data_IF_704429831032
#
_entry.id   IF_704429831032
#
_cell.length_a   1.000
_cell.length_b   1.000
_cell.length_c   1.000
_cell.angle_alpha   90.00
_cell.angle_beta   90.00
_cell.angle_gamma   90.00
#
_symmetry.space_group_name_H-M   'P 1'
#
loop_
_entity.id
_entity.type
_entity.pdbx_description
1 polymer ?
#
# COMPACT_ATOMS: atom_id res chain seq x y z
N UNK A 1 -48.54 6.62 39.86
CA UNK A 1 -48.87 4.76 39.09
C UNK A 1 -49.14 4.57 38.20
N UNK A 2 -48.13 4.02 37.45
CA UNK A 2 -48.49 2.67 36.70
C UNK A 2 -46.71 2.84 35.95
N UNK A 3 -46.69 1.62 37.01
CA UNK A 3 -45.16 0.68 36.91
C UNK A 3 -45.63 -0.08 34.89
N UNK A 4 -44.25 -0.31 34.67
CA UNK A 4 -44.11 -0.83 33.45
C UNK A 4 -42.74 -0.92 32.69
N UNK A 5 -42.46 -2.33 33.57
CA UNK A 5 -41.16 -2.80 33.42
C UNK A 5 -41.16 -4.08 32.07
N UNK A 6 -40.43 -3.02 31.05
CA UNK A 6 -40.31 -4.47 29.55
C UNK A 6 -39.24 -4.70 29.86
N UNK A 7 -38.64 -5.98 30.02
CA UNK A 7 -37.74 -6.67 29.65
C UNK A 7 -37.08 -7.27 28.51
N UNK A 8 -36.39 -5.78 28.02
CA UNK A 8 -35.82 -6.24 26.54
C UNK A 8 -35.08 -7.75 26.48
N UNK A 9 -35.47 -8.80 25.75
CA UNK A 9 -35.05 -9.46 25.70
C UNK A 9 -33.65 -9.63 24.51
N UNK A 10 -32.61 -10.16 24.73
CA UNK A 10 -31.34 -10.62 23.64
C UNK A 10 -31.62 -10.91 22.39
N UNK A 11 -31.13 -10.06 21.37
CA UNK A 11 -31.66 -10.85 20.20
C UNK A 11 -30.38 -11.54 19.89
N UNK A 12 -30.11 -12.84 20.10
CA UNK A 12 -29.04 -13.63 19.13
C UNK A 12 -28.92 -13.65 17.76
N UNK A 13 -28.45 -13.22 17.34
CA UNK A 13 -28.18 -13.10 15.93
C UNK A 13 -27.00 -14.50 15.71
N UNK A 14 -27.44 -15.56 14.93
CA UNK A 14 -26.93 -16.74 14.93
C UNK A 14 -26.12 -16.15 13.63
N UNK A 15 -24.40 -16.53 13.92
CA UNK A 15 -23.69 -15.87 12.58
C UNK A 15 -23.41 -17.68 12.26
N UNK A 16 -23.21 -17.89 11.14
CA UNK A 16 -23.00 -19.36 10.77
C UNK A 16 -21.16 -18.89 10.88
N UNK A 17 -20.64 -20.19 11.58
CA UNK A 17 -19.28 -20.21 11.88
C UNK A 17 -18.41 -20.81 10.65
N UNK A 18 -18.24 -20.58 9.27
CA UNK A 18 -17.94 -20.68 8.32
C UNK A 18 -17.43 -19.94 7.36
N UNK A 19 -16.55 -19.29 7.29
CA UNK A 19 -16.47 -17.87 6.03
C UNK A 19 -15.11 -18.93 5.29
N UNK A 20 -15.71 -18.84 3.64
CA UNK A 20 -15.51 -19.68 2.64
C UNK A 20 -14.79 -18.48 1.96
N UNK A 21 -13.17 -18.68 2.04
CA UNK A 21 -12.45 -18.26 0.84
C UNK A 21 -12.02 -18.88 -0.62
N UNK A 22 -12.16 -18.26 -1.60
CA UNK A 22 -12.75 -18.34 -2.48
C UNK A 22 -11.49 -17.87 -3.52
N UNK A 23 -10.33 -17.88 -3.59
CA UNK A 23 -8.90 -17.25 -4.43
C UNK A 23 -8.42 -18.23 -5.53
N UNK A 24 -8.72 -18.43 -6.46
CA UNK A 24 -7.93 -18.62 -7.62
C UNK A 24 -7.28 -19.92 -7.36
N UNK A 25 -8.46 -21.20 -7.66
CA UNK A 25 -7.87 -22.49 -7.88
C UNK A 25 -7.13 -23.15 -6.25
N UNK A 26 -7.49 -22.66 -5.08
CA UNK A 26 -6.91 -22.94 -3.98
C UNK A 26 -8.01 -22.98 -3.24
N UNK A 27 -8.33 -24.49 -2.51
CA UNK A 27 -9.43 -23.83 -1.11
C UNK A 27 -8.35 -24.04 -0.02
N UNK A 28 -8.14 -23.27 0.65
CA UNK A 28 -7.75 -23.09 2.22
C UNK A 28 -9.30 -22.80 2.91
N UNK A 29 -9.25 -23.89 3.92
CA UNK A 29 -10.24 -23.66 4.98
C UNK A 29 -9.17 -23.44 6.10
N UNK A 30 -9.61 -22.00 6.85
CA UNK A 30 -8.93 -21.81 8.19
C UNK A 30 -10.02 -22.54 9.09
N UNK A 31 -9.26 -23.23 9.88
CA UNK A 31 -10.05 -23.76 11.38
C UNK A 31 -9.71 -23.15 12.41
N UNK A 32 -10.51 -22.32 13.08
CA UNK A 32 -10.56 -22.10 14.05
C UNK A 32 -11.26 -22.40 15.28
N UNK A 33 -10.08 -23.32 16.36
CA UNK A 33 -10.28 -24.33 17.26
C UNK A 33 -10.46 -23.86 18.48
N UNK A 34 -11.88 -23.39 18.75
CA UNK A 34 -12.22 -23.15 19.99
C UNK A 34 -12.49 -24.64 20.91
N UNK A 35 -12.26 -25.30 21.83
CA UNK A 35 -12.12 -26.02 22.62
C UNK A 35 -13.66 -26.88 22.96
N UNK A 36 -14.15 -27.05 22.69
CA UNK A 36 -15.69 -27.90 23.17
C UNK A 36 -16.91 -27.85 22.18
N UNK A 37 -16.31 -28.77 21.22
CA UNK A 37 -17.69 -29.60 20.97
C UNK A 37 -17.24 -30.47 20.11
N UNK A 38 -16.69 -31.60 20.28
CA UNK A 38 -16.57 -32.98 19.64
C UNK A 38 -18.04 -33.71 19.29
N UNK A 39 -18.71 -33.56 17.88
CA UNK A 39 -19.66 -34.16 17.46
C UNK A 39 -19.45 -35.15 16.42
N UNK A 40 -19.83 -36.50 16.98
CA UNK A 40 -19.72 -37.85 15.85
C UNK A 40 -20.21 -37.09 14.10
N UNK A 41 -20.85 -36.23 14.18
CA UNK A 41 -21.62 -35.95 12.82
C UNK A 41 -20.03 -35.44 12.42
N UNK A 42 -19.14 -34.98 12.74
CA UNK A 42 -17.64 -34.02 12.27
C UNK A 42 -16.99 -34.90 11.67
N UNK A 43 -16.48 -36.09 12.43
CA UNK A 43 -15.86 -37.21 12.01
C UNK A 43 -16.21 -37.97 10.84
N UNK A 44 -17.29 -38.11 11.04
CA UNK A 44 -17.83 -39.04 9.71
C UNK A 44 -17.72 -38.14 8.04
N UNK A 45 -17.87 -36.42 8.42
CA UNK A 45 -17.88 -35.71 7.36
C UNK A 45 -15.93 -35.70 6.77
N UNK A 46 -15.68 -36.21 7.93
CA UNK A 46 -14.22 -35.32 7.91
C UNK A 46 -13.73 -36.88 6.46
N UNK A 47 -13.93 -38.00 7.18
CA UNK A 47 -13.69 -38.90 6.86
C UNK A 47 -14.31 -39.33 5.31
N UNK A 48 -15.57 -39.11 4.67
CA UNK A 48 -15.93 -38.94 3.39
C UNK A 48 -15.05 -37.75 2.73
N UNK A 49 -14.57 -36.73 3.37
CA UNK A 49 -13.74 -35.97 2.71
C UNK A 49 -12.59 -35.98 2.25
N UNK A 50 -11.82 -37.07 3.14
CA UNK A 50 -10.58 -37.70 2.90
C UNK A 50 -10.60 -38.91 2.04
N UNK A 51 -11.64 -39.58 1.68
CA UNK A 51 -11.86 -40.74 1.05
C UNK A 51 -12.07 -40.13 -0.51
N UNK A 52 -12.92 -38.70 -0.43
CA UNK A 52 -12.74 -38.25 -2.44
C UNK A 52 -11.90 -38.02 -2.60
N UNK A 53 -11.08 -37.34 -1.66
CA UNK A 53 -9.47 -36.97 -2.33
C UNK A 53 -8.46 -37.78 -2.54
N UNK A 54 -8.49 -39.07 -1.97
CA UNK A 54 -7.34 -40.19 -2.29
C UNK A 54 -8.13 -40.74 -3.59
N UNK A 55 -9.59 -41.38 -3.63
CA UNK A 55 -9.74 -41.90 -4.84
C UNK A 55 -9.17 -40.30 -6.48
N UNK A 56 -8.85 -39.20 -5.98
CA UNK A 56 -8.80 -38.64 -7.11
C UNK A 56 -7.13 -37.77 -7.58
N UNK A 57 -6.18 -39.31 -6.89
CA UNK A 57 -5.45 -38.96 -7.13
C UNK A 57 -4.11 -37.73 -6.52
N UNK A 58 -5.00 -37.23 -6.13
CA UNK A 58 -4.15 -35.47 -5.97
C UNK A 58 -3.51 -35.50 -4.24
N UNK A 59 -3.67 -36.23 -3.34
CA UNK A 59 -3.59 -36.65 -2.22
C UNK A 59 -1.69 -37.33 -2.08
N UNK A 60 -1.45 -38.27 -2.97
CA UNK A 60 -0.31 -38.52 -3.21
C UNK A 60 1.20 -37.66 -2.95
N UNK A 61 0.83 -36.59 -3.84
CA UNK A 61 1.82 -35.80 -3.47
C UNK A 61 1.71 -34.66 -2.33
N UNK A 62 1.43 -35.24 -1.59
CA UNK A 62 1.39 -34.19 0.08
C UNK A 62 2.04 -35.34 1.38
N UNK A 63 1.53 -36.84 1.00
CA UNK A 63 1.74 -37.37 2.08
C UNK A 63 3.29 -38.24 1.94
N UNK A 64 3.68 -38.19 0.43
CA UNK A 64 4.85 -38.95 0.39
C UNK A 64 5.95 -38.37 0.83
N UNK A 65 7.10 -37.26 1.16
CA UNK A 65 7.85 -36.72 1.42
C UNK A 65 8.55 -37.18 2.80
N UNK A 66 9.10 -38.53 3.14
CA UNK A 66 9.57 -38.75 4.09
C UNK A 66 10.79 -37.39 4.75
N UNK A 67 11.06 -36.67 5.69
CA UNK A 67 11.76 -36.42 6.24
C UNK A 67 13.31 -36.70 6.12
N UNK A 68 14.09 -35.74 5.03
CA UNK A 68 15.01 -35.62 4.73
C UNK A 68 15.34 -34.94 3.15
N UNK A 69 16.09 -34.05 3.79
CA UNK A 69 16.80 -33.40 2.53
C UNK A 69 16.56 -32.48 1.19
N UNK A 70 15.70 -31.92 1.41
CA UNK A 70 16.19 -30.92 -0.09
C UNK A 70 15.74 -29.62 0.84
N UNK A 71 17.28 -28.92 0.31
CA UNK A 71 16.87 -27.51 0.96
C UNK A 71 16.74 -26.62 0.61
N UNK A 72 15.89 -25.90 1.35
CA UNK A 72 15.12 -24.84 0.62
C UNK A 72 15.85 -23.81 0.12
N UNK A 73 15.88 -23.49 -1.43
CA UNK A 73 16.72 -22.44 -2.17
C UNK A 73 16.50 -20.77 -0.88
N UNK A 74 17.57 -20.68 -1.28
CA UNK A 74 18.02 -19.73 -0.04
C UNK A 74 16.96 -18.14 -0.14
N UNK A 75 16.69 -17.95 -1.51
CA UNK A 75 15.59 -17.06 -1.73
C UNK A 75 14.04 -17.23 -1.22
N UNK A 76 13.77 -18.73 -1.64
CA UNK A 76 12.44 -18.91 -0.51
C UNK A 76 12.60 -19.05 0.61
N UNK A 77 13.53 -19.58 1.28
CA UNK A 77 13.72 -19.41 2.86
C UNK A 77 14.05 -18.44 3.45
N UNK A 78 14.51 -17.36 2.59
CA UNK A 78 14.29 -15.86 3.22
C UNK A 78 12.80 -15.28 3.11
N UNK A 79 12.25 -15.40 2.10
CA UNK A 79 10.79 -15.64 1.85
C UNK A 79 9.74 -15.56 2.87
N UNK A 80 9.96 -17.18 3.63
CA UNK A 80 9.12 -17.46 4.57
C UNK A 80 10.19 -16.57 5.94
N UNK A 81 11.04 -16.71 6.29
CA UNK A 81 11.59 -15.82 7.14
C UNK A 81 10.87 -14.80 7.31
N UNK A 82 10.67 -13.72 6.22
CA UNK A 82 10.44 -12.45 6.26
C UNK A 82 8.97 -12.30 6.99
N UNK A 83 7.93 -13.46 5.94
CA UNK A 83 6.79 -13.99 6.52
C UNK A 83 6.38 -13.98 8.24
N UNK A 84 7.50 -15.38 8.55
CA UNK A 84 7.45 -15.41 10.12
C UNK A 84 7.56 -13.80 11.45
N UNK A 85 8.84 -13.12 11.06
CA UNK A 85 9.02 -11.65 11.64
C UNK A 85 8.09 -11.11 11.23
N UNK A 86 7.50 -10.84 10.10
CA UNK A 86 6.21 -9.75 9.80
C UNK A 86 5.20 -9.94 10.72
N UNK A 87 4.46 -11.50 10.88
CA UNK A 87 4.04 -11.92 10.99
C UNK A 87 3.61 -11.76 12.92
N UNK A 88 5.19 -12.22 13.83
CA UNK A 88 5.03 -12.12 15.00
C UNK A 88 5.62 -10.79 15.12
N UNK A 89 6.33 -9.09 14.39
CA UNK A 89 7.18 -8.70 15.39
C UNK A 89 8.15 -9.05 15.77
N UNK A 90 8.34 -10.53 16.53
CA UNK A 90 9.89 -10.66 17.06
C UNK A 90 9.59 -12.43 16.53
N UNK A 91 10.94 -12.41 16.66
CA UNK A 91 11.25 -14.23 16.35
C UNK A 91 12.50 -14.60 17.10
N UNK A 92 12.56 -15.41 18.13
CA UNK A 92 13.55 -16.04 18.68
C UNK A 92 14.19 -16.36 17.66
N UNK A 93 16.17 -16.62 17.42
CA UNK A 93 16.89 -17.54 16.35
C UNK A 93 16.37 -19.05 16.88
N UNK A 94 16.06 -19.43 17.74
CA UNK A 94 16.11 -20.90 17.98
C UNK A 94 14.27 -21.31 17.13
N UNK A 95 13.32 -20.38 17.41
CA UNK A 95 12.27 -20.88 16.88
C UNK A 95 12.45 -20.76 15.03
N UNK A 96 12.98 -19.91 14.75
CA UNK A 96 13.03 -19.59 13.40
C UNK A 96 14.04 -20.89 12.49
N UNK A 97 15.24 -21.46 13.87
CA UNK A 97 15.79 -22.86 13.33
C UNK A 97 14.87 -24.03 13.17
N UNK A 98 14.04 -23.81 14.30
CA UNK A 98 13.07 -25.36 14.57
C UNK A 98 12.23 -25.09 13.02
N UNK A 99 11.46 -23.93 13.09
CA UNK A 99 10.70 -23.92 12.05
C UNK A 99 10.93 -24.12 11.10
N UNK A 100 11.84 -23.52 10.52
CA UNK A 100 12.79 -23.46 9.00
C UNK A 100 13.75 -24.76 8.67
N UNK A 101 13.73 -25.52 9.52
CA UNK A 101 14.42 -26.81 9.72
C UNK A 101 16.00 -26.81 9.30
N UNK A 102 16.68 -25.83 9.45
CA UNK A 102 17.70 -25.40 9.01
C UNK A 102 18.93 -24.95 10.00
N UNK A 103 20.20 -25.10 9.69
CA UNK A 103 21.10 -24.47 10.96
C UNK A 103 21.14 -23.16 11.26
N UNK A 104 21.84 -22.83 12.50
CA UNK A 104 21.72 -21.48 13.26
C UNK A 104 22.48 -20.55 12.22
N UNK A 105 23.58 -21.13 11.96
CA UNK A 105 24.27 -20.39 10.83
C UNK A 105 23.81 -20.13 9.48
N UNK A 106 22.69 -20.83 8.79
CA UNK A 106 22.15 -20.97 8.14
C UNK A 106 20.78 -19.47 8.12
N UNK A 107 20.44 -19.08 9.00
CA UNK A 107 19.82 -18.65 10.01
C UNK A 107 20.44 -17.11 9.78
N UNK A 108 21.21 -17.27 10.37
CA UNK A 108 22.02 -15.98 10.75
C UNK A 108 22.89 -15.40 9.53
N UNK A 109 22.91 -16.00 8.37
CA UNK A 109 23.35 -15.60 7.02
C UNK A 109 22.42 -14.89 6.20
N UNK A 110 20.93 -15.48 6.46
CA UNK A 110 20.16 -15.39 5.98
C UNK A 110 19.55 -13.82 6.86
N UNK A 111 19.24 -13.48 8.39
CA UNK A 111 19.22 -12.27 8.45
C UNK A 111 20.21 -11.17 8.57
N UNK A 112 21.57 -11.70 8.24
CA UNK A 112 22.51 -10.38 8.30
C UNK A 112 21.84 -9.93 6.64
N UNK A 113 22.27 -10.50 5.57
CA UNK A 113 21.25 -10.45 4.26
C UNK A 113 19.95 -9.62 4.41
N UNK A 114 18.97 -9.54 5.28
CA UNK A 114 17.56 -9.04 5.40
C UNK A 114 18.14 -7.78 6.32
N UNK A 115 18.91 -7.61 7.12
CA UNK A 115 19.61 -6.48 7.51
C UNK A 115 19.91 -5.38 6.97
N UNK A 116 21.16 -6.10 6.04
CA UNK A 116 21.17 -5.23 4.94
C UNK A 116 20.29 -4.33 4.13
N UNK A 117 19.14 -5.36 3.90
CA UNK A 117 18.09 -4.73 2.77
C UNK A 117 17.16 -3.78 3.85
N UNK A 118 17.17 -3.80 4.90
CA UNK A 118 16.85 -3.00 6.25
C UNK A 118 15.65 -3.60 6.49
N UNK A 119 15.45 -4.60 6.45
CA UNK A 119 14.12 -5.80 6.44
C UNK A 119 13.67 -6.27 7.36
N UNK A 120 14.80 -6.70 8.23
CA UNK A 120 14.87 -7.06 9.71
C UNK A 120 15.95 -6.25 10.69
N UNK A 121 15.83 -6.52 11.63
CA UNK A 121 16.96 -5.85 13.25
C UNK A 121 17.37 -6.91 14.11
N UNK A 122 18.20 -7.30 14.10
CA UNK A 122 18.67 -8.42 15.18
C UNK A 122 18.94 -7.81 16.41
N UNK A 123 18.58 -8.65 17.03
CA UNK A 123 18.88 -8.82 18.98
C UNK A 123 19.85 -9.55 19.13
N UNK A 124 19.85 -9.49 20.41
CA UNK A 124 20.56 -10.38 21.07
C UNK A 124 20.00 -12.02 20.86
N UNK A 125 18.41 -11.57 21.00
CA UNK A 125 18.14 -13.28 21.41
C UNK A 125 17.29 -13.19 20.15
N UNK A 126 17.08 -12.66 19.10
CA UNK A 126 17.01 -12.90 17.94
C UNK A 126 16.38 -11.93 17.24
N UNK A 127 15.42 -11.61 16.10
CA UNK A 127 15.37 -10.66 15.10
C UNK A 127 13.84 -9.78 15.38
N UNK A 128 13.77 -8.79 14.99
CA UNK A 128 12.36 -7.92 14.89
C UNK A 128 12.53 -7.64 13.73
N UNK A 129 10.76 -7.23 13.28
CA UNK A 129 10.68 -6.65 12.09
C UNK A 129 11.05 -5.50 11.69
N UNK A 130 12.35 -5.15 11.03
CA UNK A 130 12.40 -3.82 10.65
C UNK A 130 11.83 -3.29 9.35
N UNK A 131 11.08 -4.01 8.75
CA UNK A 131 10.56 -3.22 7.14
C UNK A 131 9.65 -2.99 7.58
N UNK A 132 9.57 -1.90 7.11
CA UNK A 132 7.77 -1.00 6.76
C UNK A 132 6.68 -1.54 7.11
N UNK A 133 5.78 -1.06 6.61
CA UNK A 133 4.54 -1.30 6.20
C UNK A 133 4.57 -2.68 5.59
N UNK A 134 3.78 -3.14 5.82
CA UNK A 134 3.81 -4.66 4.90
C UNK A 134 3.12 -3.81 3.09
N UNK A 135 3.94 -4.76 2.51
CA UNK A 135 3.69 -4.39 0.95
C UNK A 135 3.03 -4.00 0.53
N UNK A 136 2.39 -2.84 0.24
CA UNK A 136 1.09 -2.90 -0.45
C UNK A 136 1.30 -3.01 -1.97
N UNK A 137 0.68 -4.21 -2.04
CA UNK A 137 0.45 -4.65 -3.61
C UNK A 137 0.47 -3.85 -4.33
N UNK A 138 -0.27 -2.72 -5.05
CA UNK A 138 -0.42 -1.95 -5.96
C UNK A 138 -0.16 -0.90 -5.86
N UNK A 139 0.47 -0.55 -5.04
CA UNK A 139 1.72 1.05 -4.29
C UNK A 139 2.73 0.50 -4.58
N UNK A 140 3.42 -0.68 -4.39
CA UNK A 140 4.52 -1.51 -5.01
C UNK A 140 4.83 -1.35 -6.88
N UNK A 141 3.61 -1.83 -7.15
CA UNK A 141 3.53 -2.53 -8.25
C UNK A 141 3.59 -0.79 -9.16
N UNK A 142 2.83 0.47 -9.01
CA UNK A 142 2.75 1.28 -9.89
C UNK A 142 4.05 2.88 -9.12
N UNK A 143 4.74 2.42 -8.04
CA UNK A 143 5.53 3.09 -8.18
C UNK A 143 7.17 3.43 -8.56
N UNK A 144 7.77 2.43 -9.17
CA UNK A 144 8.11 2.04 -10.39
C UNK A 144 8.17 2.98 -11.89
N UNK A 145 6.37 2.03 -12.12
CA UNK A 145 6.24 2.94 -13.53
C UNK A 145 6.52 4.74 -13.49
N UNK A 146 6.71 5.19 -15.07
CA UNK A 146 7.22 6.05 -14.78
C UNK A 146 7.90 7.24 -13.97
N UNK A 147 8.85 6.57 -13.21
CA UNK A 147 9.52 6.88 -11.97
C UNK A 147 10.13 8.51 -11.98
N UNK A 148 10.52 8.23 -12.91
CA UNK A 148 11.46 9.49 -13.53
C UNK A 148 10.86 10.96 -13.20
N UNK A 149 9.40 10.54 -14.37
CA UNK A 149 8.26 12.04 -14.32
C UNK A 149 7.93 12.36 -13.41
N UNK A 150 7.66 11.14 -11.72
CA UNK A 150 7.08 11.80 -11.07
C UNK A 150 7.87 12.13 -10.14
N UNK A 151 9.24 12.06 -9.65
CA UNK A 151 10.15 12.65 -9.33
C UNK A 151 10.51 13.80 -10.12
N UNK A 152 10.64 14.11 -11.09
CA UNK A 152 10.71 15.72 -11.58
C UNK A 152 8.99 16.37 -11.21
N UNK A 153 8.47 15.76 -11.43
CA UNK A 153 6.77 16.26 -11.04
C UNK A 153 6.94 17.01 -9.21
N UNK A 154 7.32 16.09 -8.80
CA UNK A 154 7.33 16.32 -7.22
C UNK A 154 8.97 17.42 -6.79
N UNK A 155 9.82 17.48 -7.40
CA UNK A 155 11.11 18.38 -7.38
C UNK A 155 9.99 20.02 -7.61
N UNK A 156 9.23 19.86 -8.68
CA UNK A 156 8.88 21.27 -8.99
C UNK A 156 7.55 22.01 -7.79
N UNK A 157 6.39 20.43 -7.62
CA UNK A 157 5.62 20.56 -6.41
C UNK A 157 6.20 20.87 -5.21
N UNK A 158 7.27 20.77 -4.67
CA UNK A 158 8.32 20.55 -3.65
C UNK A 158 8.69 22.05 -3.54
N UNK A 159 8.87 22.69 -4.41
CA UNK A 159 9.62 24.24 -4.56
C UNK A 159 8.03 24.95 -3.94
N UNK A 160 6.87 24.91 -4.68
CA UNK A 160 5.50 25.76 -4.21
C UNK A 160 4.80 25.37 -3.09
N UNK A 161 5.55 24.31 -2.40
CA UNK A 161 4.91 25.10 -0.52
C UNK A 161 5.70 25.14 -0.10
N UNK A 162 5.60 26.32 0.91
CA UNK A 162 5.91 26.74 1.52
C UNK A 162 6.64 26.39 3.04
N UNK A 163 7.52 26.52 3.52
CA UNK A 163 7.81 25.95 4.56
C UNK A 163 6.88 26.53 6.28
N UNK A 164 6.40 25.78 7.10
CA UNK A 164 5.52 25.91 8.16
C UNK A 164 4.00 26.61 7.86
N UNK A 165 3.74 25.45 6.77
CA UNK A 165 2.47 25.01 5.80
C UNK A 165 1.47 23.49 6.52
N UNK A 166 0.04 23.69 6.58
CA UNK A 166 -0.14 22.74 6.62
C UNK A 166 -0.76 21.82 5.41
N UNK A 167 -0.40 20.93 5.01
CA UNK A 167 -0.38 20.17 3.76
C UNK A 167 -0.73 18.67 3.72
N UNK A 168 -1.65 18.42 3.32
CA UNK A 168 -2.54 17.61 2.65
C UNK A 168 -2.07 17.07 2.09
N UNK A 169 -1.42 15.02 2.28
CA UNK A 169 -0.89 14.55 0.83
C UNK A 169 -2.20 13.65 0.72
N UNK A 170 -2.60 13.34 -0.48
CA UNK A 170 -2.84 11.92 -0.93
C UNK A 170 -2.03 10.88 -0.88
N UNK A 171 -3.14 9.84 -1.20
CA UNK A 171 -1.75 8.31 -1.16
C UNK A 171 -1.36 7.75 -2.30
N UNK A 172 -1.03 8.44 -3.20
CA UNK A 172 -0.86 8.24 -4.72
C UNK A 172 0.75 8.42 -4.67
N UNK A 173 0.96 7.41 -5.90
CA UNK A 173 2.31 7.50 -5.90
C UNK A 173 3.60 8.58 -6.49
N UNK A 174 2.65 9.57 -7.00
CA UNK A 174 3.48 10.82 -7.47
C UNK A 174 3.20 11.95 -6.06
N UNK A 175 2.60 11.65 -5.34
CA UNK A 175 1.97 12.09 -4.31
C UNK A 175 3.44 11.73 -3.24
N UNK A 176 3.67 10.58 -2.99
CA UNK A 176 4.16 9.73 -1.94
C UNK A 176 5.91 10.78 -2.61
N UNK A 177 6.26 10.71 -3.89
CA UNK A 177 7.53 11.54 -4.62
C UNK A 177 7.81 12.53 -3.82
N UNK A 178 6.26 13.31 -3.98
CA UNK A 178 6.25 14.74 -3.27
C UNK A 178 6.44 14.77 -1.57
N UNK A 179 6.05 13.72 -1.03
CA UNK A 179 6.21 13.58 0.25
C UNK A 179 7.76 13.19 0.76
N UNK A 180 8.46 12.28 -0.03
CA UNK A 180 9.94 12.30 0.20
C UNK A 180 10.72 13.58 0.23
N UNK A 181 10.36 14.34 -0.82
CA UNK A 181 10.90 15.90 -0.52
C UNK A 181 10.95 16.72 0.55
N UNK A 182 9.49 16.73 0.88
CA UNK A 182 9.38 17.39 2.22
C UNK A 182 9.36 16.56 3.54
N UNK A 183 10.21 15.40 3.67
CA UNK A 183 10.49 15.08 4.66
C UNK A 183 11.57 15.82 5.20
N UNK A 184 11.62 15.95 6.80
CA UNK A 184 12.77 16.91 7.37
C UNK A 184 12.58 18.46 6.79
N UNK A 185 11.70 18.65 6.62
CA UNK A 185 10.91 20.11 6.68
C UNK A 185 10.03 20.52 7.67
N UNK A 186 9.92 21.75 7.87
CA UNK A 186 9.02 22.46 9.15
C UNK A 186 8.01 22.55 8.51
N UNK A 187 7.13 21.45 8.40
CA UNK A 187 5.81 21.22 7.83
C UNK A 187 5.05 20.67 9.36
N UNK A 188 3.30 20.86 8.80
CA UNK A 188 2.23 20.32 9.44
C UNK A 188 1.63 19.33 8.49
N UNK A 189 1.31 17.58 8.27
CA UNK A 189 1.37 17.35 7.50
C UNK A 189 0.45 16.56 7.69
N UNK A 190 -0.68 16.57 7.18
CA UNK A 190 -2.07 15.41 6.67
C UNK A 190 -2.32 14.60 5.95
N UNK A 191 -2.71 13.30 6.04
CA UNK A 191 -2.58 12.11 5.77
C UNK A 191 -3.48 11.12 5.46
N UNK A 192 -3.86 10.67 4.55
CA UNK A 192 -4.63 8.77 4.46
C UNK A 192 -3.99 7.99 4.06
N UNK A 193 -2.55 8.43 4.11
CA UNK A 193 -1.42 7.07 3.34
C UNK A 193 -0.77 6.76 4.19
N UNK A 194 -0.61 5.68 4.81
CA UNK A 194 0.23 4.62 5.51
C UNK A 194 1.31 4.97 4.74
N UNK A 195 1.98 4.83 3.57
CA UNK A 195 3.08 4.81 3.25
C UNK A 195 3.41 5.98 3.38
N UNK A 196 2.83 7.13 3.15
CA UNK A 196 3.48 8.92 2.98
C UNK A 196 3.54 8.92 4.84
N UNK A 197 2.67 8.58 5.57
CA UNK A 197 2.88 8.87 7.37
C UNK A 197 3.85 8.27 7.48
N UNK A 198 4.78 6.95 6.97
CA UNK A 198 5.62 6.80 7.40
C UNK A 198 6.82 7.31 7.06
N UNK A 199 6.51 8.05 6.47
CA UNK A 199 8.29 8.92 5.72
C UNK A 199 8.24 9.85 6.97
N UNK A 200 6.94 10.51 8.05
CA UNK A 200 7.00 11.21 8.67
C UNK A 200 7.07 10.59 9.98
N UNK A 201 7.09 9.62 10.21
CA UNK A 201 6.66 9.37 11.60
C UNK A 201 7.88 9.06 12.61
N UNK A 202 8.97 9.16 11.82
CA UNK A 202 10.21 9.81 12.85
C UNK A 202 10.72 11.32 12.63
N UNK A 203 10.09 11.55 11.92
CA UNK A 203 10.75 13.20 11.83
C UNK A 203 10.81 14.13 13.19
N UNK A 204 11.81 14.76 13.42
CA UNK A 204 11.30 15.30 14.42
C UNK A 204 10.86 17.38 14.41
N UNK A 205 10.83 17.57 12.86
CA UNK A 205 10.25 18.96 12.38
C UNK A 205 9.27 19.10 11.77
N UNK A 206 8.38 17.76 11.80
CA UNK A 206 7.24 17.76 11.27
C UNK A 206 6.24 16.96 12.31
N UNK A 207 4.88 18.10 12.25
CA UNK A 207 3.86 17.24 13.04
C UNK A 207 2.89 16.66 12.05
N UNK A 208 2.54 15.26 12.37
CA UNK A 208 2.22 14.72 11.53
C UNK A 208 0.48 14.39 11.93
N UNK A 209 -0.45 14.67 11.10
CA UNK A 209 -1.52 13.87 11.33
C UNK A 209 -1.66 12.58 10.46
N UNK A 210 -2.36 11.56 10.91
CA UNK A 210 -2.77 10.31 10.11
C UNK A 210 -4.08 10.29 10.19
N UNK A 211 -4.93 10.85 9.18
CA UNK A 211 -6.59 10.51 9.40
C UNK A 211 -6.53 8.54 9.07
N UNK A 212 -7.14 8.35 10.59
CA UNK A 212 -7.87 6.86 10.71
C UNK A 212 -9.15 6.87 9.67
N UNK A 213 -9.51 5.63 9.59
CA UNK A 213 -10.98 4.94 8.64
C UNK A 213 -10.57 3.26 8.36
N UNK A 214 -11.00 3.17 7.26
CA UNK A 214 -10.97 1.60 6.95
C UNK A 214 -9.70 1.67 5.91
N UNK A 215 -8.61 1.28 6.25
CA UNK A 215 -7.37 0.63 5.55
C UNK A 215 -7.93 -0.28 4.18
N UNK A 216 -7.95 0.68 3.03
CA UNK A 216 -7.35 -0.12 2.23
C UNK A 216 -6.13 -0.97 2.13
N UNK A 217 -6.15 -2.71 1.54
CA UNK A 217 -5.50 -3.49 1.86
C UNK A 217 -4.41 -3.78 0.57
N UNK A 218 -4.75 -3.01 -0.25
CA UNK A 218 -4.26 -2.61 -1.78
C UNK A 218 -3.41 -1.34 -2.06
N UNK A 219 -4.27 -0.07 -1.07
CA UNK A 219 -3.42 1.32 -1.78
C UNK A 219 -2.56 2.03 -0.18
N UNK A 220 -2.88 0.81 0.66
CA UNK A 220 -2.46 1.26 2.01
C UNK A 220 -3.14 2.90 2.43
N UNK A 221 -4.10 3.04 1.67
CA UNK A 221 -5.19 4.64 2.24
C UNK A 221 -5.69 4.26 3.01
N UNK A 222 -6.45 5.25 4.54
CA UNK A 222 -7.41 4.84 5.17
C UNK A 222 -8.49 5.80 4.00
N UNK A 223 -9.68 5.44 4.06
CA UNK A 223 -11.32 5.65 3.12
C UNK A 223 -12.31 5.48 4.28
N UNK A 224 -13.36 5.87 3.99
CA UNK A 224 -14.24 5.71 4.47
C UNK A 224 -15.55 6.94 5.21
N UNK A 225 -16.45 6.48 6.11
CA UNK A 225 -16.58 7.32 6.65
C UNK A 225 -16.01 8.32 7.88
N UNK A 226 -15.60 7.80 8.59
CA UNK A 226 -14.55 8.09 9.33
C UNK A 226 -13.26 9.39 8.93
N UNK A 227 -12.87 8.63 8.03
CA UNK A 227 -11.94 9.87 7.42
C UNK A 227 -12.63 11.18 6.93
N UNK A 228 -13.39 10.91 6.38
CA UNK A 228 -14.16 12.08 5.96
C UNK A 228 -14.70 12.77 6.57
N UNK A 229 -15.23 12.35 7.96
CA UNK A 229 -16.18 12.99 9.05
C UNK A 229 -14.83 13.88 9.88
N UNK A 230 -13.40 13.22 9.60
CA UNK A 230 -12.19 14.05 9.85
C UNK A 230 -11.98 15.05 9.45
N UNK A 231 -11.47 14.41 8.04
CA UNK A 231 -11.43 16.10 6.83
C UNK A 231 -12.21 16.93 6.84
N UNK A 232 -13.52 16.84 6.96
CA UNK A 232 -14.56 17.58 7.46
C UNK A 232 -14.19 18.76 8.49
N UNK A 233 -13.44 18.74 9.75
CA UNK A 233 -13.29 19.36 10.59
C UNK A 233 -11.90 19.86 10.53
N UNK A 234 -11.35 19.53 9.69
CA UNK A 234 -10.03 20.17 9.16
C UNK A 234 -10.24 20.97 7.88
N UNK A 235 -8.99 22.47 7.94
CA UNK A 235 -8.61 23.28 6.69
C UNK A 235 -7.08 23.19 7.19
N UNK A 236 -6.78 23.04 5.55
CA UNK A 236 -5.67 22.73 5.38
C UNK A 236 -4.38 23.74 4.22
N UNK A 237 -3.74 24.15 4.41
CA UNK A 237 -3.43 25.90 3.56
C UNK A 237 -3.15 25.15 2.24
N UNK A 238 -2.82 23.64 1.30
CA UNK A 238 -2.57 23.08 0.09
C UNK A 238 -3.04 21.65 0.77
N UNK A 239 -3.24 21.32 -0.54
CA UNK A 239 -3.87 19.96 -0.83
C UNK A 239 -3.19 19.40 -1.99
N UNK A 240 -2.04 18.53 -1.95
CA UNK A 240 -1.59 17.71 -2.74
C UNK A 240 -2.25 16.28 -3.14
N UNK A 241 -2.86 15.95 -4.59
CA UNK A 241 -3.49 15.28 -5.24
C UNK A 241 -3.38 14.11 -6.00
N UNK A 242 -3.05 12.98 -6.16
CA UNK A 242 -2.84 12.32 -7.27
C UNK A 242 -4.08 11.90 -8.18
N UNK A 243 -4.09 11.50 -9.36
CA UNK A 243 -5.27 11.38 -10.26
C UNK A 243 -4.67 9.99 -11.05
N UNK A 244 -5.99 9.31 -10.84
CA UNK A 244 -6.07 7.46 -12.00
C UNK A 244 -6.25 7.85 -13.01
N UNK A 245 -6.65 8.76 -13.43
CA UNK A 245 -7.21 9.66 -14.56
C UNK A 245 -7.25 10.58 -15.34
N UNK A 246 -7.37 11.92 -16.02
CA UNK A 246 -7.59 13.02 -16.34
C UNK A 246 -8.18 13.44 -17.73
N UNK A 247 -9.35 14.07 -17.61
CA UNK A 247 -10.37 14.08 -19.06
C UNK A 247 -10.96 16.03 -19.05
N UNK A 248 -11.12 15.91 -19.82
CA UNK A 248 -12.00 17.25 -19.77
C UNK A 248 -12.98 17.36 -19.50
N UNK A 249 -13.37 16.72 -18.38
CA UNK A 249 -14.78 16.74 -17.35
C UNK A 249 -14.03 16.91 -16.06
N UNK A 250 -12.57 16.56 -15.88
CA UNK A 250 -12.14 16.57 -14.95
C UNK A 250 -11.30 15.47 -14.21
N UNK A 251 -10.88 15.49 -12.79
CA UNK A 251 -10.11 14.35 -12.17
C UNK A 251 -11.05 12.98 -12.10
N UNK A 252 -10.57 11.58 -12.32
CA UNK A 252 -11.35 10.57 -12.24
C UNK A 252 -10.79 9.40 -11.16
N UNK A 253 -11.24 8.72 -9.94
CA UNK A 253 -10.19 7.92 -9.84
C UNK A 253 -11.70 6.30 -10.06
N UNK A 254 -10.64 5.35 -10.10
CA UNK A 254 -11.27 3.73 -10.04
C UNK A 254 -12.21 4.04 -9.02
N UNK A 255 -12.16 4.02 -8.06
CA UNK A 255 -12.88 3.15 -6.58
C UNK A 255 -14.01 4.19 -6.00
N UNK A 256 -15.29 3.88 -5.33
CA UNK A 256 -15.88 5.32 -5.52
C UNK A 256 -15.38 5.64 -4.06
N UNK A 257 -14.79 4.95 -2.94
CA UNK A 257 -14.52 5.41 -1.54
C UNK A 257 -13.50 6.27 -1.66
N UNK A 258 -12.16 5.85 -2.54
CA UNK A 258 -11.85 7.12 -2.66
C UNK A 258 -11.60 8.63 -3.13
N UNK A 259 -12.88 7.71 -4.33
CA UNK A 259 -13.34 9.47 -4.88
C UNK A 259 -13.91 10.66 -4.03
N UNK A 260 -14.54 9.91 -3.16
CA UNK A 260 -15.54 10.28 -2.05
C UNK A 260 -14.49 10.97 -0.58
N UNK A 261 -13.27 10.30 -0.48
CA UNK A 261 -12.66 10.80 0.25
C UNK A 261 -11.66 11.80 -0.65
N UNK A 262 -11.08 11.75 -1.47
CA UNK A 262 -10.58 12.94 -2.60
C UNK A 262 -11.77 14.34 -2.69
N UNK A 263 -13.04 14.40 -2.73
CA UNK A 263 -13.64 14.81 -2.69
C UNK A 263 -13.75 15.62 -1.37
N UNK A 264 -13.43 14.60 -0.34
CA UNK A 264 -13.79 15.67 1.41
C UNK A 264 -12.26 16.35 1.35
N UNK A 265 -11.22 15.62 0.63
CA UNK A 265 -9.62 16.63 0.32
C UNK A 265 -9.84 17.79 -0.08
N UNK A 266 -10.71 17.87 -0.90
CA UNK A 266 -10.66 19.51 -1.92
C UNK A 266 -11.50 19.96 -1.19
N UNK A 267 -12.64 19.77 -0.72
CA UNK A 267 -13.21 20.60 0.00
C UNK A 267 -12.59 21.17 1.60
N UNK A 268 -11.40 20.34 2.16
CA UNK A 268 -10.71 20.87 3.25
C UNK A 268 -9.46 21.87 2.82
N UNK A 269 -8.93 21.81 1.59
CA UNK A 269 -8.24 22.78 1.13
C UNK A 269 -8.18 24.43 0.56
N UNK A 270 -7.71 25.04 1.04
CA UNK A 270 -7.19 26.47 0.65
C UNK A 270 -6.84 26.42 -0.43
N UNK A 271 -5.57 25.97 -0.65
CA UNK A 271 -5.06 25.58 -2.26
C UNK A 271 -5.01 23.92 -2.43
N UNK A 272 -5.31 23.68 -4.03
CA UNK A 272 -5.44 22.39 -4.63
C UNK A 272 -4.04 22.11 -6.08
N UNK A 273 -3.09 21.28 -5.61
CA UNK A 273 -2.70 21.16 -6.35
C UNK A 273 -2.75 19.85 -7.26
N UNK A 274 -2.54 19.51 -7.91
CA UNK A 274 -2.94 18.19 -9.00
C UNK A 274 -1.58 17.70 -9.22
N UNK A 275 -1.00 16.53 -9.21
CA UNK A 275 0.29 15.79 -9.59
C UNK A 275 0.27 14.82 -10.15
N UNK A 276 -0.21 14.84 -11.44
CA UNK A 276 0.01 13.68 -12.83
C UNK A 276 0.84 13.58 -13.55
N UNK A 277 1.37 12.41 -13.96
CA UNK A 277 2.47 12.33 -15.39
C UNK A 277 1.50 12.33 -16.21
N UNK A 278 2.17 12.30 -17.75
CA UNK A 278 1.26 12.93 -18.77
C UNK A 278 0.95 11.44 -19.09
N UNK A 279 0.91 9.97 -19.01
CA UNK A 279 -0.06 9.07 -19.05
C UNK A 279 -1.56 9.77 -18.64
N UNK A 280 -1.65 9.83 -18.16
CA UNK A 280 -2.88 10.19 -17.59
C UNK A 280 -3.84 11.19 -17.57
N UNK A 281 -3.42 11.80 -18.29
CA UNK A 281 -4.68 13.03 -19.26
C UNK A 281 -5.28 11.78 -20.48
N UNK A 282 -6.66 12.52 -20.84
CA UNK A 282 -7.27 11.88 -22.07
C UNK A 282 -7.59 10.83 -21.49
N UNK A 283 -7.61 10.06 -19.73
CA UNK A 283 -8.45 9.07 -19.67
C UNK A 283 -9.57 9.67 -18.55
N UNK A 284 -10.29 8.71 -18.71
CA UNK A 284 -11.68 7.79 -17.25
C UNK A 284 -11.23 7.42 -16.67
N UNK A 285 -11.81 7.08 -15.37
CA UNK A 285 -12.05 6.22 -14.61
C UNK A 285 -13.57 6.01 -14.20
N UNK A 286 -14.15 5.09 -13.14
CA UNK A 286 -15.16 4.86 -13.01
C UNK A 286 -16.06 6.48 -12.55
N UNK A 287 -15.15 7.10 -11.17
CA UNK A 287 -15.82 7.69 -10.95
C UNK A 287 -14.96 9.45 -11.07
N UNK A 288 -16.10 10.33 -11.09
CA UNK A 288 -15.95 12.25 -11.04
C UNK A 288 -15.39 12.55 -9.58
N UNK A 289 -14.12 12.82 -9.88
CA UNK A 289 -14.02 13.40 -8.28
C UNK A 289 -14.28 14.97 -8.26
N UNK A 290 -13.72 15.92 -9.30
CA UNK A 290 -13.68 17.06 -9.49
C UNK A 290 -14.00 17.51 -11.01
N UNK A 291 -14.80 18.80 -11.71
CA UNK A 291 -14.08 19.54 -12.74
C UNK A 291 -12.42 19.82 -12.55
N UNK A 292 -12.36 20.63 -13.31
CA UNK A 292 -11.04 21.03 -13.69
C UNK A 292 -10.74 22.43 -12.78
N UNK A 293 -11.86 22.94 -13.05
CA UNK A 293 -11.99 24.65 -12.17
C UNK A 293 -11.90 24.64 -10.80
N UNK A 294 -12.02 23.16 -9.80
CA UNK A 294 -11.77 23.27 -8.48
C UNK A 294 -9.91 22.96 -8.35
N UNK A 295 -9.67 22.97 -9.30
CA UNK A 295 -7.72 22.87 -9.21
C UNK A 295 -7.24 24.18 -9.45
N UNK A 296 -6.33 24.52 -8.78
CA UNK A 296 -5.41 25.70 -8.25
C UNK A 296 -4.10 26.00 -9.56
N UNK A 297 -3.73 24.55 -9.14
CA UNK A 297 -2.49 24.11 -10.07
C UNK A 297 -2.41 22.56 -10.44
N UNK A 298 -2.04 22.39 -11.79
CA UNK A 298 -1.62 21.32 -12.43
C UNK A 298 -0.55 21.43 -12.74
N UNK A 299 0.70 20.17 -12.23
CA UNK A 299 2.03 19.93 -12.41
C UNK A 299 1.96 18.18 -12.84
N UNK A 300 2.85 18.56 -14.23
CA UNK A 300 2.55 17.48 -14.99
C UNK A 300 4.38 17.66 -15.55
N UNK A 301 4.56 15.88 -16.69
CA UNK A 301 5.85 16.24 -17.11
C UNK A 301 5.68 17.06 -18.48
N UNK A 302 6.56 17.56 -19.47
CA UNK A 302 6.98 17.95 -20.39
C UNK A 302 6.88 17.10 -21.90
N UNK A 303 5.83 15.69 -21.13
CA UNK A 303 5.62 14.45 -22.08
C UNK A 303 4.22 14.61 -21.98
N UNK A 304 3.46 15.85 -21.60
CA UNK A 304 2.11 16.81 -21.86
C UNK A 304 1.63 17.30 -22.98
N UNK A 305 0.72 16.98 -23.75
CA UNK A 305 0.41 17.19 -25.42
C UNK A 305 0.14 18.88 -24.99
N UNK A 306 0.37 19.83 -26.65
CA UNK A 306 -0.26 20.90 -26.42
C UNK A 306 -1.91 21.21 -26.30
N UNK A 307 -2.44 20.45 -26.64
CA UNK A 307 -3.72 19.74 -26.59
C UNK A 307 -3.99 20.00 -24.95
N UNK A 308 -3.40 19.43 -24.65
CA UNK A 308 -3.87 19.31 -22.91
C UNK A 308 -3.11 20.22 -22.12
N UNK A 309 -2.39 20.81 -22.41
CA UNK A 309 -1.34 22.00 -21.95
C UNK A 309 -2.72 23.02 -22.36
N UNK A 310 -3.21 23.51 -23.31
CA UNK A 310 -4.08 24.60 -23.96
C UNK A 310 -5.31 24.34 -22.76
N UNK A 311 -6.13 22.69 -22.77
CA UNK A 311 -7.13 22.34 -22.13
C UNK A 311 -6.98 22.62 -20.98
N UNK A 312 -6.20 22.41 -20.03
CA UNK A 312 -5.69 22.62 -18.63
C UNK A 312 -6.17 24.48 -18.23
N UNK A 313 -4.55 24.97 -19.52
CA UNK A 313 -5.15 26.90 -19.27
C UNK A 313 -6.90 27.28 -19.36
N UNK A 314 -7.10 26.86 -20.29
CA UNK A 314 -8.88 27.33 -20.40
C UNK A 314 -9.65 27.10 -19.82
N UNK A 315 -9.56 26.08 -18.51
CA UNK A 315 -9.94 25.66 -17.22
C UNK A 315 -9.93 26.21 -16.09
N UNK A 316 -9.07 27.29 -16.14
CA UNK A 316 -8.24 27.57 -14.91
C UNK A 316 -7.28 27.36 -14.40
N UNK A 317 -7.12 26.94 -14.06
CA UNK A 317 -5.62 25.88 -13.08
C UNK A 317 -4.25 26.55 -14.09
N UNK A 318 -3.49 27.00 -13.29
CA UNK A 318 -2.08 27.45 -13.25
C UNK A 318 -1.25 26.37 -13.45
N UNK A 319 -0.76 25.76 -14.65
CA UNK A 319 0.04 24.79 -15.21
C UNK A 319 1.59 24.73 -14.83
N UNK A 320 2.31 24.09 -14.58
CA UNK A 320 3.80 23.61 -14.37
C UNK A 320 4.01 22.56 -14.76
N UNK A 321 5.22 22.20 -15.73
CA UNK A 321 5.41 21.42 -16.39
C UNK A 321 6.86 21.33 -16.17
N UNK A 322 7.18 20.19 -15.56
CA UNK A 322 8.31 19.99 -15.06
C UNK A 322 9.71 18.88 -16.28
N UNK A 323 10.90 19.45 -16.00
CA UNK A 323 11.91 18.99 -16.70
C UNK A 323 12.11 17.25 -16.28
N UNK A 324 12.11 16.19 -17.32
CA UNK A 324 12.70 15.11 -16.82
C UNK A 324 14.05 14.93 -17.15
N UNK A 325 14.93 14.70 -16.77
CA UNK A 325 16.04 14.33 -17.44
C UNK A 325 16.40 13.46 -18.61
N UNK A 326 16.57 13.94 -19.32
CA UNK A 326 17.01 13.67 -21.23
C UNK A 326 17.64 11.61 -19.99
N UNK A 327 17.33 10.67 -20.52
CA UNK A 327 17.84 9.14 -20.46
C UNK A 327 19.10 9.68 -21.24
N UNK A 328 20.61 9.81 -20.39
CA UNK A 328 21.63 10.06 -20.72
C UNK A 328 22.02 8.05 -21.26
N UNK A 329 21.46 8.11 -23.02
CA UNK A 329 21.89 7.04 -23.82
C UNK A 329 22.79 6.93 -23.08
N UNK A 330 23.61 5.24 -22.87
CA UNK A 330 24.96 5.15 -22.24
C UNK A 330 25.59 4.84 -23.99
N UNK A 331 26.29 4.97 -24.79
CA UNK A 331 26.63 5.27 -25.96
C UNK A 331 27.80 3.68 -26.20
N UNK A 332 27.21 2.64 -25.75
CA UNK A 332 27.58 1.55 -25.83
C UNK A 332 28.49 1.33 -27.36
N UNK A 333 29.69 2.32 -26.75
CA UNK A 333 30.94 1.72 -28.11
C UNK A 333 31.51 0.71 -27.92
N UNK A 334 31.68 -0.29 -28.54
CA UNK A 334 32.28 -1.47 -28.53
C UNK A 334 33.49 -1.08 -28.69
N UNK A 335 34.65 -1.02 -27.56
CA UNK A 335 36.08 -1.00 -27.84
C UNK A 335 36.41 -2.25 -28.74
N UNK A 336 36.68 -1.66 -29.98
CA UNK A 336 37.33 -2.82 -31.05
C UNK A 336 39.09 -2.84 -30.54
N UNK A 337 38.85 -4.05 -29.46
CA UNK A 337 40.38 -4.73 -29.27
C UNK A 337 41.14 -4.74 -30.93
N UNK A 338 42.17 -4.16 -31.06
CA UNK A 338 43.03 -4.38 -32.06
C UNK A 338 44.07 -5.26 -31.63
N UNK A 339 44.25 -6.15 -32.16
CA UNK A 339 45.42 -7.18 -31.86
C UNK A 339 46.47 -6.61 -33.20
N UNK A 340 47.83 -6.10 -32.96
CA UNK A 340 48.52 -6.25 -33.51
C UNK A 340 49.79 -7.27 -32.64
#
# INVERSE_FOLDING_TARGET
MFSGDAARKPFFVHIPQTVSFVSQNRICVAYCASKSVRSAQYEQNHARFRHKLIASGRLLAIIGSKEGDCPVPGRERRSRLIDIIRLRGFAALDELVRELGVSESTIRRDLDALEEQGTARRTHGGVLYAGGLPRIAEFDEKQPANGEAKRAIAAETAKIIDDEETVLLDGGTTTYEVARLLAGRSLQVVTNSMPVANLFASESRTDLILLGGFVSPRTGVCLGPYTNELLSRLHVTTTVLSAAGISKQGLFNAQLLLAETEQAMLRAAGKVIVVADSSKFGRKSLTLVSGLDAIDIVVSDKGLSDEWQQTILDAGPRLILADTPAEDCEDDTPHATSHS
#
